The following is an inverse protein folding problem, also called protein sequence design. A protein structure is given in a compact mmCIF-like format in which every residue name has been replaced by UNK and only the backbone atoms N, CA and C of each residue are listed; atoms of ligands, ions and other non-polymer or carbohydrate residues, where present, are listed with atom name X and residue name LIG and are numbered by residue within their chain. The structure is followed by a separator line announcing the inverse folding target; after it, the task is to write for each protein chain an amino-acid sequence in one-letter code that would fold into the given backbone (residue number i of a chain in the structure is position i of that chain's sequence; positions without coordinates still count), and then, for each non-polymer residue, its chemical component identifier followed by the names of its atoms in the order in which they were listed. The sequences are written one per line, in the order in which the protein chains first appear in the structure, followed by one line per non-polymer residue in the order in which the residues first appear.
data_IF_499470348434
#
_entry.id   IF_499470348434
#
_cell.length_a   1.000
_cell.length_b   1.000
_cell.length_c   1.000
_cell.angle_alpha   90.00
_cell.angle_beta   90.00
_cell.angle_gamma   90.00
#
_symmetry.space_group_name_H-M   'P 1'
#
loop_
_entity.id
_entity.type
_entity.pdbx_description
1 polymer ?
#
# COMPACT_ATOMS: atom_id res chain seq x y z
N UNK A 1 3.35 3.19 -17.02
CA UNK A 1 4.83 2.96 -17.49
C UNK A 1 5.36 2.50 -15.80
N UNK A 2 5.99 1.38 -15.44
CA UNK A 2 6.66 1.22 -13.75
C UNK A 2 8.21 1.32 -14.29
N UNK A 3 8.55 1.66 -13.38
CA UNK A 3 9.66 2.09 -12.71
C UNK A 3 10.54 0.96 -12.74
N UNK A 4 11.36 0.82 -13.62
CA UNK A 4 12.37 -0.78 -13.46
C UNK A 4 13.30 -0.31 -13.52
N UNK A 5 14.02 -1.28 -12.50
CA UNK A 5 15.62 -0.63 -12.16
C UNK A 5 15.73 -0.02 -10.93
N UNK A 6 14.80 0.20 -10.58
CA UNK A 6 14.81 1.39 -9.48
C UNK A 6 14.72 1.06 -7.77
N UNK A 7 14.91 1.07 -7.06
CA UNK A 7 14.58 1.24 -5.53
C UNK A 7 13.17 2.05 -5.08
N UNK A 8 12.03 1.44 -4.94
CA UNK A 8 10.92 2.38 -4.77
C UNK A 8 10.80 1.83 -2.93
N UNK A 9 10.06 2.99 -2.66
CA UNK A 9 9.04 3.27 -0.90
C UNK A 9 8.08 2.48 -1.67
N UNK A 10 7.62 2.01 -0.45
CA UNK A 10 6.11 1.11 0.07
C UNK A 10 6.00 1.34 0.63
N UNK A 11 4.69 1.65 0.78
CA UNK A 11 3.53 1.47 1.86
C UNK A 11 2.76 0.17 2.05
N UNK A 12 3.26 -0.53 3.38
CA UNK A 12 1.88 -1.52 3.21
C UNK A 12 0.50 -1.68 3.75
N UNK A 13 -0.34 -2.28 3.15
CA UNK A 13 -1.50 -2.56 3.07
C UNK A 13 -1.79 -3.58 3.86
N UNK A 14 -2.72 -4.08 4.50
CA UNK A 14 -3.56 -4.92 5.64
C UNK A 14 -4.99 -5.31 5.46
N UNK A 15 -5.63 -6.28 5.32
CA UNK A 15 -6.79 -6.75 5.17
C UNK A 15 -7.39 -7.17 6.65
N UNK A 16 -6.69 -7.53 7.37
CA UNK A 16 -7.03 -8.23 8.74
C UNK A 16 -6.97 -6.62 9.71
N UNK A 17 -8.67 -6.10 9.50
CA UNK A 17 -8.60 -5.10 10.43
C UNK A 17 -8.09 -5.16 11.75
N UNK A 18 -7.59 -6.46 12.21
CA UNK A 18 -7.30 -6.54 13.52
C UNK A 18 -6.27 -5.55 14.32
N UNK A 19 -5.48 -5.00 13.36
CA UNK A 19 -4.28 -3.49 14.00
C UNK A 19 -5.02 -2.34 13.51
N UNK A 20 -6.44 -1.98 13.80
CA UNK A 20 -6.23 -0.80 13.88
C UNK A 20 -5.55 0.07 15.31
N UNK A 21 -4.25 -0.41 15.41
CA UNK A 21 -3.46 0.74 15.91
C UNK A 21 -3.76 1.96 15.42
N UNK A 22 -4.12 2.88 16.48
CA UNK A 22 -4.47 4.33 15.96
C UNK A 22 -3.28 5.36 14.99
N UNK A 23 -2.10 4.20 14.47
CA UNK A 23 -1.64 4.31 13.73
C UNK A 23 -1.59 4.01 11.70
N UNK A 24 -2.67 3.20 11.82
CA UNK A 24 -3.89 2.92 10.53
C UNK A 24 -4.44 3.47 9.61
N UNK A 25 -3.88 4.07 8.31
CA UNK A 25 -5.22 4.69 7.81
C UNK A 25 -6.20 3.95 7.15
N UNK A 26 -7.27 3.85 7.34
CA UNK A 26 -8.56 3.13 6.62
C UNK A 26 -8.58 3.86 5.28
N UNK A 27 -8.59 2.86 4.17
CA UNK A 27 -9.05 3.39 2.95
C UNK A 27 -10.25 3.19 2.48
N UNK A 28 -11.07 4.40 2.20
CA UNK A 28 -12.55 4.87 1.81
C UNK A 28 -12.88 3.61 0.69
N UNK A 29 -13.96 3.06 1.02
CA UNK A 29 -14.85 1.96 -0.28
C UNK A 29 -14.46 2.69 -1.76
N UNK A 30 -14.47 4.06 -1.82
CA UNK A 30 -14.37 4.54 -3.55
C UNK A 30 -13.21 4.16 -4.16
N UNK A 31 -12.09 4.09 -3.40
CA UNK A 31 -10.90 4.61 -3.03
C UNK A 31 -10.34 3.10 -3.15
N UNK A 32 -10.72 1.66 -2.18
CA UNK A 32 -10.70 0.48 -2.27
C UNK A 32 -11.00 0.04 -4.07
N UNK A 33 -12.12 0.63 -4.75
CA UNK A 33 -12.68 0.09 -6.05
C UNK A 33 -11.47 0.51 -7.08
N UNK A 34 -11.34 1.94 -6.78
CA UNK A 34 -10.10 2.64 -7.98
C UNK A 34 -9.29 1.71 -8.34
N UNK A 35 -8.51 1.20 -6.93
CA UNK A 35 -7.68 1.02 -6.79
C UNK A 35 -7.51 -0.67 -7.22
N UNK A 36 -9.10 -1.43 -7.28
CA UNK A 36 -8.60 -2.57 -8.01
C UNK A 36 -8.41 -3.51 -6.72
N UNK A 37 -8.92 -3.49 -5.58
CA UNK A 37 -8.79 -3.97 -4.44
C UNK A 37 -10.06 -4.72 -4.23
N UNK A 38 -9.84 -5.53 -3.12
CA UNK A 38 -11.17 -6.65 -2.89
C UNK A 38 -11.96 -5.59 -1.74
N UNK A 39 -13.41 -5.19 -2.02
CA UNK A 39 -14.37 -4.16 -1.86
C UNK A 39 -14.39 -4.70 -0.35
N UNK A 40 -14.60 -6.64 0.08
CA UNK A 40 -15.12 -6.92 0.97
C UNK A 40 -13.78 -7.04 2.17
N UNK A 41 -12.58 -6.95 2.08
CA UNK A 41 -11.60 -7.31 2.90
C UNK A 41 -11.31 -6.14 4.06
N UNK A 42 -11.76 -4.79 4.10
CA UNK A 42 -11.12 -4.18 5.03
C UNK A 42 -10.23 -3.35 5.48
N UNK A 43 -9.60 -3.02 3.88
CA UNK A 43 -8.23 -3.23 3.80
C UNK A 43 -7.63 -1.25 4.70
N UNK A 44 -6.70 -1.25 5.05
CA UNK A 44 -6.03 -0.27 5.71
C UNK A 44 -4.32 0.11 4.93
N UNK A 45 -3.54 1.24 5.20
CA UNK A 45 -2.52 1.33 5.02
C UNK A 45 -2.20 1.56 6.46
N UNK A 46 -0.24 0.72 6.05
CA UNK A 46 0.21 1.50 7.51
C UNK A 46 1.76 2.27 7.40
N UNK A 47 1.12 3.80 7.58
CA UNK A 47 2.09 4.67 7.19
C UNK A 47 3.48 4.68 7.34
N UNK A 48 3.66 4.20 8.90
CA UNK A 48 4.75 3.86 9.75
C UNK A 48 5.35 2.57 9.57
N UNK A 49 5.45 2.29 8.45
CA UNK A 49 5.72 0.56 8.43
C UNK A 49 5.97 0.77 6.90
N UNK A 50 6.86 1.89 6.38
CA UNK A 50 7.57 2.19 5.41
C UNK A 50 8.47 1.10 5.05
N UNK A 51 9.07 1.00 4.07
CA UNK A 51 9.92 -0.04 3.35
C UNK A 51 10.26 -0.28 1.73
N UNK A 52 11.72 -0.28 1.47
CA UNK A 52 11.81 -0.37 0.38
C UNK A 52 12.28 -1.54 -0.42
N UNK A 53 11.56 -1.55 -1.52
CA UNK A 53 12.35 -2.33 -2.96
C UNK A 53 12.67 -2.50 -3.62
N UNK A 54 13.33 -3.24 -4.39
CA UNK A 54 13.93 -3.07 -5.87
C UNK A 54 12.71 -3.76 -7.06
N UNK A 55 12.41 -2.72 -7.76
CA UNK A 55 11.14 -3.18 -9.10
C UNK A 55 12.05 -3.31 -10.23
N UNK A 56 11.27 -4.54 -11.08
CA UNK A 56 11.15 -5.30 -10.40
C UNK A 56 11.59 -6.35 -9.67
N UNK A 57 11.58 -6.18 -8.09
CA UNK A 57 12.58 -7.42 -7.37
C UNK A 57 11.76 -8.77 -7.28
N UNK A 58 12.67 -9.69 -7.11
CA UNK A 58 12.31 -11.16 -6.61
C UNK A 58 10.86 -11.13 -5.66
N UNK A 59 10.32 -10.14 -4.41
CA UNK A 59 9.40 -10.65 -3.94
C UNK A 59 8.32 -10.38 -4.10
N UNK A 60 8.39 -9.35 -5.36
CA UNK A 60 6.94 -9.52 -6.33
C UNK A 60 6.10 -10.73 -7.09
N UNK A 61 5.27 -10.95 -6.32
CA UNK A 61 4.32 -11.78 -6.94
C UNK A 61 3.16 -11.59 -7.89
N UNK A 62 2.86 -12.25 -9.22
CA UNK A 62 1.87 -11.69 -10.09
C UNK A 62 0.50 -12.02 -9.56
N UNK A 63 -0.50 -11.32 -9.65
CA UNK A 63 -1.98 -11.16 -9.97
C UNK A 63 -2.11 -12.93 -10.47
N UNK A 64 -2.99 -13.62 -9.83
CA UNK A 64 -3.49 -14.91 -9.82
C UNK A 64 -2.78 -15.39 -11.00
N UNK A 65 -3.87 -15.53 -12.24
CA UNK A 65 -3.46 -16.04 -13.67
C UNK A 65 -2.73 -14.79 -14.42
N UNK A 66 -2.67 -13.78 -14.32
CA UNK A 66 -2.08 -12.38 -14.89
C UNK A 66 -0.36 -12.18 -14.94
N UNK A 67 -0.16 -12.05 -16.11
CA UNK A 67 1.32 -11.84 -15.97
C UNK A 67 1.60 -10.25 -15.05
N UNK A 68 1.26 -9.69 -15.10
CA UNK A 68 0.79 -7.60 -13.77
C UNK A 68 0.93 -8.63 -12.63
N UNK A 69 1.78 -7.42 -11.40
CA UNK A 69 2.04 -7.10 -10.93
C UNK A 69 1.48 -5.62 -10.07
N UNK A 70 0.53 -5.29 -10.86
CA UNK A 70 -0.33 -3.64 -10.52
C UNK A 70 -1.84 -4.10 -10.36
N UNK A 71 -2.27 -4.01 -9.08
CA UNK A 71 -3.36 -4.03 -8.93
C UNK A 71 -4.61 -3.00 -9.35
N UNK A 72 -3.78 -1.77 -9.38
CA UNK A 72 -4.41 -0.44 -10.11
C UNK A 72 -3.82 0.88 -9.79
N UNK A 73 -4.31 1.84 -9.73
CA UNK A 73 -3.58 3.45 -9.22
C UNK A 73 -4.35 4.11 -8.25
N UNK A 74 -3.73 4.45 -7.27
CA UNK A 74 -4.10 5.13 -6.08
C UNK A 74 -4.72 6.46 -6.65
N UNK A 75 -5.74 6.95 -6.54
CA UNK A 75 -6.28 8.58 -6.63
C UNK A 75 -5.45 9.27 -5.71
N UNK A 76 -5.04 10.62 -6.70
CA UNK A 76 -4.33 11.45 -6.30
C UNK A 76 -4.70 12.17 -4.98
N UNK A 77 -5.80 12.72 -4.47
CA UNK A 77 -5.80 13.09 -3.21
C UNK A 77 -5.84 11.99 -2.28
N UNK A 78 -6.29 10.64 -2.14
CA UNK A 78 -5.60 9.91 -1.51
C UNK A 78 -4.17 9.49 -1.09
N UNK A 79 -3.42 9.31 -2.29
CA UNK A 79 -2.26 9.31 -2.51
C UNK A 79 -1.30 10.50 -1.25
N UNK A 80 -2.02 11.98 -1.96
CA UNK A 80 -1.64 12.92 -1.18
C UNK A 80 -1.65 12.89 0.67
N UNK A 81 -3.05 12.33 1.11
CA UNK A 81 -3.45 11.86 2.71
C UNK A 81 -2.53 11.02 2.77
N UNK A 82 -2.24 9.62 2.43
CA UNK A 82 -1.28 8.40 2.52
C UNK A 82 -0.08 8.90 2.94
N UNK A 83 0.72 10.24 1.90
CA UNK A 83 1.86 10.56 2.23
C UNK A 83 1.92 11.67 3.82
N UNK A 84 1.18 12.66 3.75
CA UNK A 84 1.05 13.32 4.75
C UNK A 84 1.04 12.74 6.00
N UNK A 85 0.02 11.45 5.95
CA UNK A 85 0.32 10.27 7.53
C UNK A 85 1.23 9.70 7.61
N UNK A 86 2.09 9.63 6.37
CA UNK A 86 3.40 8.92 6.52
C UNK A 86 4.64 10.09 7.00
N UNK A 87 5.04 11.56 7.01
CA UNK A 87 5.41 12.16 7.14
C UNK A 87 5.00 12.64 9.18
N UNK A 88 4.18 12.12 9.29
CA UNK A 88 3.35 12.28 10.47
C UNK A 88 3.37 11.23 11.56
N UNK A 89 3.60 9.97 10.88
CA UNK A 89 3.77 9.05 11.77
C UNK A 89 5.13 8.42 12.35
N UNK A 90 5.64 7.66 13.67
CA UNK A 90 6.73 7.32 14.27
C UNK A 90 6.94 6.11 13.34
N UNK A 91 8.47 6.04 12.93
CA UNK A 91 8.59 4.60 12.57
C UNK A 91 8.59 3.73 13.41
N UNK A 92 7.52 2.60 12.76
CA UNK A 92 7.39 1.56 13.79
C UNK A 92 8.50 0.13 13.64
N UNK A 93 9.32 0.21 14.25
CA UNK A 93 10.36 -0.65 14.78
C UNK A 93 9.70 -2.04 14.50
N UNK A 94 9.85 -2.75 13.88
CA UNK A 94 9.51 -4.61 14.38
C UNK A 94 10.33 -5.87 14.06
N UNK A 95 11.25 -5.20 15.27
CA UNK A 95 12.51 -5.80 15.78
C UNK A 95 12.24 -6.56 17.11
#
# INVERSE_FOLDING_TARGET
MAVVGHRVTVMPLTTKGERASDTALAIPEPVVKAMGLDAGAGSSLVPGELNAFDWVGHDLRTIGKSASFLFGRCPPGFFATALDASLQSKPVSRD
#
